data_IF_900439733039
#
_entry.id   IF_900439733039
#
_cell.length_a   1.000
_cell.length_b   1.000
_cell.length_c   1.000
_cell.angle_alpha   90.00
_cell.angle_beta   90.00
_cell.angle_gamma   90.00
#
_symmetry.space_group_name_H-M   'P 1'
#
loop_
_entity.id
_entity.type
_entity.pdbx_description
1 polymer ?
#
# COMPACT_ATOMS: atom_id res chain seq x y z
N UNK A 1 -13.67 -40.18 31.76
CA UNK A 1 -12.91 -39.72 31.06
C UNK A 1 -13.39 -39.59 29.43
N UNK A 2 -14.07 -38.70 29.01
CA UNK A 2 -15.03 -38.37 27.46
C UNK A 2 -16.21 -37.69 27.91
N UNK A 3 -15.92 -36.08 28.12
CA UNK A 3 -17.13 -35.18 27.83
C UNK A 3 -15.67 -33.65 27.82
N UNK A 4 -15.13 -33.72 26.69
CA UNK A 4 -14.42 -32.53 26.20
C UNK A 4 -15.56 -32.17 25.18
N UNK A 5 -16.78 -31.55 25.39
CA UNK A 5 -17.51 -31.02 24.20
C UNK A 5 -16.96 -30.17 23.79
N UNK A 6 -16.78 -30.49 22.46
CA UNK A 6 -15.95 -29.98 21.50
C UNK A 6 -17.59 -28.32 20.96
N UNK A 7 -17.05 -27.46 21.85
CA UNK A 7 -18.09 -26.36 21.80
C UNK A 7 -17.31 -25.60 20.90
N UNK A 8 -18.45 -25.26 19.50
CA UNK A 8 -18.04 -25.11 18.62
C UNK A 8 -18.12 -23.80 18.42
N UNK A 9 -18.59 -22.77 19.29
CA UNK A 9 -18.32 -21.39 19.31
C UNK A 9 -16.60 -20.55 20.03
N UNK A 10 -15.56 -21.83 20.27
CA UNK A 10 -14.67 -21.01 20.54
C UNK A 10 -13.80 -20.30 19.88
N UNK A 11 -14.40 -20.21 18.34
CA UNK A 11 -13.84 -19.58 17.32
C UNK A 11 -14.31 -18.43 17.07
N UNK A 12 -15.43 -18.18 17.84
CA UNK A 12 -16.00 -16.99 17.95
C UNK A 12 -15.42 -15.91 18.67
N UNK A 13 -15.11 -16.26 19.60
CA UNK A 13 -14.61 -15.97 20.90
C UNK A 13 -13.29 -15.27 20.85
N UNK A 14 -12.50 -15.33 19.56
CA UNK A 14 -11.21 -14.26 19.83
C UNK A 14 -11.19 -13.18 19.08
N UNK A 15 -12.61 -12.92 18.50
CA UNK A 15 -12.84 -11.71 17.90
C UNK A 15 -13.02 -10.11 18.14
N UNK A 16 -13.36 -10.81 19.52
CA UNK A 16 -13.29 -9.55 20.77
C UNK A 16 -12.12 -8.44 21.36
N UNK A 17 -11.13 -9.69 21.19
CA UNK A 17 -10.05 -8.86 21.91
C UNK A 17 -9.46 -7.57 21.62
N UNK A 18 -9.42 -7.08 19.97
CA UNK A 18 -8.67 -6.70 19.28
C UNK A 18 -9.48 -5.14 18.34
N UNK A 19 -10.86 -5.31 19.04
CA UNK A 19 -11.42 -3.90 18.32
C UNK A 19 -11.20 -2.52 18.84
N UNK A 20 -10.59 -2.39 19.82
CA UNK A 20 -10.12 -1.03 20.44
C UNK A 20 -8.08 -0.42 19.67
N UNK A 21 -8.22 -1.89 19.38
CA UNK A 21 -6.64 -1.97 18.26
C UNK A 21 -6.57 -1.84 16.99
N UNK A 22 -7.62 -1.89 16.47
CA UNK A 22 -8.66 -2.32 14.66
C UNK A 22 -8.70 -0.52 15.08
N UNK A 23 -9.91 -0.01 16.03
CA UNK A 23 -9.93 1.44 16.28
C UNK A 23 -9.20 2.31 16.08
N UNK A 24 -7.92 1.87 17.08
CA UNK A 24 -6.25 2.88 17.32
C UNK A 24 -5.80 3.11 15.37
N UNK A 25 -5.55 2.21 15.09
CA UNK A 25 -5.33 1.62 13.74
C UNK A 25 -5.78 2.83 12.88
N UNK A 26 -7.14 2.59 12.57
CA UNK A 26 -7.62 3.41 11.82
C UNK A 26 -7.70 4.78 12.44
N UNK A 27 -7.60 5.44 13.20
CA UNK A 27 -7.29 6.96 13.76
C UNK A 27 -6.16 7.26 13.52
N UNK A 28 -5.20 6.25 14.04
CA UNK A 28 -3.85 6.97 13.94
C UNK A 28 -3.61 7.05 12.03
N UNK A 29 -4.08 6.24 11.42
CA UNK A 29 -4.19 5.85 9.28
C UNK A 29 -5.00 7.67 9.37
N UNK A 30 -6.13 7.63 9.54
CA UNK A 30 -6.72 8.64 9.21
C UNK A 30 -5.94 10.36 9.87
N UNK A 31 -5.26 10.16 10.92
CA UNK A 31 -4.34 11.07 11.06
C UNK A 31 -3.24 11.56 10.65
N UNK A 32 -2.45 10.04 10.03
CA UNK A 32 -1.55 10.31 9.03
C UNK A 32 -1.79 11.20 7.88
N UNK A 33 -3.25 10.08 7.15
CA UNK A 33 -3.93 10.71 5.90
C UNK A 33 -4.21 12.97 5.73
N UNK A 34 -4.20 12.77 6.80
CA UNK A 34 -4.85 13.99 6.98
C UNK A 34 -3.21 14.96 7.10
N UNK A 35 -2.20 14.57 7.75
CA UNK A 35 -1.25 15.52 7.92
C UNK A 35 -0.22 15.26 6.20
N UNK A 36 -0.60 13.88 5.81
CA UNK A 36 -0.02 13.22 4.42
C UNK A 36 -0.37 14.46 3.34
N UNK A 37 -1.82 15.32 3.50
CA UNK A 37 -2.61 15.99 2.87
C UNK A 37 -2.47 17.09 2.47
N UNK A 38 -2.03 17.68 4.27
CA UNK A 38 -1.80 19.08 4.67
C UNK A 38 -0.18 19.48 3.92
N UNK A 39 0.54 18.10 3.60
CA UNK A 39 2.24 18.62 3.32
C UNK A 39 2.26 17.19 2.13
N UNK A 40 1.25 17.79 1.45
CA UNK A 40 1.29 16.54 0.31
C UNK A 40 2.60 16.73 -0.98
N UNK A 41 3.46 18.16 -0.77
CA UNK A 41 4.50 18.08 -1.96
C UNK A 41 5.44 18.05 -1.39
N UNK A 42 5.70 17.92 0.24
CA UNK A 42 7.00 17.63 0.59
C UNK A 42 7.34 15.90 1.03
N UNK A 43 5.55 15.41 1.38
CA UNK A 43 5.31 13.85 1.28
C UNK A 43 5.41 13.44 0.47
N UNK A 44 5.46 13.95 -1.07
CA UNK A 44 5.68 13.49 -2.18
C UNK A 44 7.18 13.45 -2.28
N UNK A 45 7.88 14.60 -2.09
CA UNK A 45 9.25 14.71 -2.26
C UNK A 45 10.08 13.51 -1.51
N UNK A 46 9.68 13.62 -0.15
CA UNK A 46 10.52 12.59 0.61
C UNK A 46 10.35 11.22 0.54
N UNK A 47 8.82 10.76 -0.07
CA UNK A 47 8.88 8.91 -0.52
C UNK A 47 9.43 9.26 -1.76
N UNK A 48 9.56 9.77 -3.15
CA UNK A 48 10.34 9.90 -4.15
C UNK A 48 11.95 9.63 -3.27
N UNK A 49 12.80 10.28 -2.78
CA UNK A 49 14.07 10.26 -2.30
C UNK A 49 14.47 9.06 -1.75
N UNK A 50 13.27 8.79 -0.36
CA UNK A 50 13.63 7.40 -0.26
C UNK A 50 13.63 6.15 -0.74
N UNK A 51 12.63 6.17 -1.62
CA UNK A 51 11.87 4.97 -2.46
C UNK A 51 13.54 4.51 -3.69
N UNK A 52 14.14 6.14 -3.79
CA UNK A 52 15.69 6.14 -4.68
C UNK A 52 16.38 5.68 -3.87
N UNK A 53 16.72 6.25 -2.97
CA UNK A 53 17.45 5.64 -1.74
C UNK A 53 17.83 3.92 -1.46
N UNK A 54 16.53 3.53 -1.29
CA UNK A 54 16.37 1.85 -0.91
C UNK A 54 16.68 1.66 -1.93
N UNK A 55 16.48 1.60 -3.46
CA UNK A 55 16.68 1.09 -4.73
C UNK A 55 18.29 1.17 -5.23
N UNK A 56 19.04 2.44 -5.14
CA UNK A 56 20.14 2.31 -5.29
C UNK A 56 21.41 1.67 -3.59
N UNK A 57 20.85 1.68 -2.70
CA UNK A 57 21.28 0.60 -1.95
C UNK A 57 20.95 -0.89 -2.01
N UNK A 58 19.38 -1.63 -2.46
CA UNK A 58 19.17 -2.75 -2.94
C UNK A 58 19.93 -3.02 -4.51
N UNK A 59 20.60 -2.00 -5.83
CA UNK A 59 21.19 -2.06 -6.16
C UNK A 59 22.87 -2.81 -6.07
N UNK A 60 23.16 -1.53 -5.10
CA UNK A 60 24.41 -2.13 -4.91
C UNK A 60 24.82 -3.40 -4.19
N UNK A 61 23.75 -4.09 -3.36
CA UNK A 61 23.62 -5.34 -2.68
C UNK A 61 23.54 -6.28 -3.49
N UNK A 62 22.83 -5.99 -5.09
CA UNK A 62 22.60 -7.13 -5.95
C UNK A 62 23.51 -6.92 -6.71
N UNK A 63 24.44 -6.39 -6.84
CA UNK A 63 25.63 -5.85 -7.99
C UNK A 63 26.96 -6.63 -7.24
N UNK A 64 27.21 -6.48 -5.63
CA UNK A 64 27.97 -6.97 -5.04
C UNK A 64 27.73 -8.63 -4.92
N UNK A 65 26.51 -9.13 -4.73
CA UNK A 65 26.22 -10.40 -5.14
C UNK A 65 26.05 -11.00 -6.23
N UNK A 66 26.43 -10.33 -7.40
CA UNK A 66 26.44 -10.92 -9.05
C UNK A 66 27.65 -11.44 -8.85
N UNK A 67 28.78 -10.44 -8.16
CA UNK A 67 30.44 -10.44 -8.20
C UNK A 67 30.75 -11.51 -7.46
N UNK A 68 30.09 -11.90 -6.55
CA UNK A 68 30.24 -13.28 -5.62
C UNK A 68 29.93 -14.49 -6.15
N UNK A 69 28.94 -14.24 -6.86
CA UNK A 69 28.36 -15.73 -7.74
C UNK A 69 28.89 -16.12 -9.02
N UNK A 70 29.65 -15.10 -9.51
CA UNK A 70 30.73 -15.35 -10.55
C UNK A 70 31.84 -16.14 -9.96
N UNK A 71 32.00 -16.16 -8.72
CA UNK A 71 33.21 -17.50 -8.11
C UNK A 71 32.54 -18.61 -7.83
N UNK A 72 31.15 -18.54 -8.12
CA UNK A 72 30.63 -19.83 -8.00
C UNK A 72 30.33 -20.58 -9.62
N UNK A 73 30.76 -20.48 -10.64
CA UNK A 73 30.22 -20.61 -12.00
C UNK A 73 28.74 -20.81 -12.48
N UNK A 74 27.63 -19.50 -11.88
CA UNK A 74 26.23 -19.67 -12.12
C UNK A 74 26.63 -19.05 -13.73
N UNK A 75 24.99 -19.58 -14.76
CA UNK A 75 25.59 -18.88 -15.96
C UNK A 75 24.53 -17.53 -15.87
N UNK A 76 23.83 -17.13 -15.21
CA UNK A 76 23.08 -16.20 -15.05
C UNK A 76 23.71 -14.69 -14.73
N UNK A 77 25.29 -14.75 -13.91
CA UNK A 77 26.00 -14.09 -13.95
C UNK A 77 25.95 -11.94 -14.64
N UNK A 78 25.88 -11.92 -15.96
CA UNK A 78 25.24 -10.96 -16.52
C UNK A 78 24.26 -10.34 -16.09
N UNK A 79 23.02 -11.06 -16.53
CA UNK A 79 22.09 -10.67 -16.12
C UNK A 79 21.59 -10.44 -14.82
N UNK A 80 22.00 -10.81 -14.19
CA UNK A 80 21.76 -10.60 -12.51
C UNK A 80 23.11 -8.93 -12.62
N UNK A 81 23.93 -8.48 -12.78
CA UNK A 81 25.12 -7.59 -13.14
C UNK A 81 24.03 -6.65 -13.33
N UNK A 82 23.46 -6.76 -14.60
CA UNK A 82 22.69 -6.13 -15.30
C UNK A 82 21.57 -5.42 -14.52
N UNK A 83 20.68 -6.21 -13.51
CA UNK A 83 19.55 -6.37 -12.53
C UNK A 83 20.50 -5.16 -11.83
N UNK A 84 21.29 -5.35 -11.11
CA UNK A 84 21.78 -4.39 -10.18
C UNK A 84 22.05 -3.37 -10.61
N UNK A 85 22.94 -3.06 -11.52
CA UNK A 85 23.18 -1.60 -12.48
C UNK A 85 21.91 -1.00 -12.50
N UNK A 86 21.16 -1.80 -13.12
CA UNK A 86 19.82 -1.09 -13.67
C UNK A 86 18.83 -0.78 -12.15
N UNK A 87 18.85 -0.94 -11.52
CA UNK A 87 18.25 -0.92 -9.74
C UNK A 87 18.91 0.50 -9.51
N UNK A 88 20.55 0.38 -9.64
CA UNK A 88 21.04 1.80 -9.10
C UNK A 88 20.91 3.11 -10.39
N UNK A 89 21.04 2.50 -11.35
CA UNK A 89 20.51 3.89 -12.45
C UNK A 89 19.46 4.52 -11.72
N UNK A 90 17.89 3.30 -11.89
CA UNK A 90 16.95 4.13 -11.57
C UNK A 90 16.82 4.25 -10.06
N UNK A 91 17.46 4.26 -9.00
CA UNK A 91 17.41 4.52 -8.15
C UNK A 91 18.12 6.07 -7.91
N UNK A 92 19.33 6.41 -8.64
CA UNK A 92 19.77 7.55 -8.94
C UNK A 92 19.56 8.47 -9.61
N UNK A 93 18.45 8.07 -10.66
CA UNK A 93 17.68 8.94 -11.31
C UNK A 93 16.35 9.74 -10.35
N UNK A 94 15.53 8.88 -9.82
CA UNK A 94 14.78 9.14 -8.10
C UNK A 94 15.13 9.95 -7.56
N UNK A 95 16.33 9.99 -6.84
CA UNK A 95 17.02 10.82 -6.09
C UNK A 95 17.66 12.39 -6.62
N UNK A 96 18.18 11.86 -8.00
CA UNK A 96 18.60 13.11 -8.44
C UNK A 96 18.01 14.19 -8.91
N UNK A 97 16.70 13.55 -9.70
CA UNK A 97 15.56 14.14 -10.17
C UNK A 97 14.07 13.85 -9.66
N UNK A 98 13.88 13.90 -8.50
CA UNK A 98 12.97 13.63 -8.04
C UNK A 98 11.45 14.47 -8.72
N UNK A 99 11.76 15.57 -9.31
CA UNK A 99 10.71 15.99 -10.27
C UNK A 99 10.16 15.46 -11.50
N UNK A 100 10.59 15.22 -12.43
CA UNK A 100 10.43 13.96 -13.01
C UNK A 100 10.30 12.41 -12.79
N UNK A 101 10.97 12.25 -12.10
CA UNK A 101 10.73 10.47 -11.12
C UNK A 101 9.15 10.74 -10.73
N UNK A 102 8.99 11.55 -10.12
CA UNK A 102 7.35 12.01 -9.75
C UNK A 102 6.15 11.69 -10.35
N UNK A 103 6.46 11.85 -11.75
CA UNK A 103 5.65 11.70 -13.03
C UNK A 103 5.00 10.57 -13.19
N UNK A 104 6.35 9.56 -13.13
CA UNK A 104 7.07 8.19 -13.41
C UNK A 104 5.82 7.68 -12.66
N UNK A 105 6.41 8.13 -11.29
CA UNK A 105 6.07 7.24 -9.73
C UNK A 105 4.22 7.27 -9.75
N UNK A 106 3.28 8.47 -10.19
CA UNK A 106 2.27 8.81 -10.39
C UNK A 106 1.60 7.78 -11.34
N UNK A 107 2.33 7.49 -12.47
CA UNK A 107 1.40 7.19 -13.45
C UNK A 107 1.71 5.63 -13.11
N UNK A 108 2.74 5.11 -11.72
CA UNK A 108 2.20 3.72 -11.73
C UNK A 108 1.61 3.67 -10.34
N UNK A 109 1.32 4.20 -9.75
CA UNK A 109 0.51 4.24 -8.48
C UNK A 109 -0.67 4.55 -8.96
N UNK A 110 -0.58 5.18 -10.35
CA UNK A 110 -2.41 5.52 -10.71
C UNK A 110 -3.15 3.85 -10.99
N UNK A 111 -1.93 3.23 -11.90
CA UNK A 111 -2.22 2.10 -12.30
C UNK A 111 -2.62 1.08 -11.28
N UNK A 112 -1.59 1.56 -10.01
CA UNK A 112 -1.99 -0.01 -8.98
C UNK A 112 -2.80 0.43 -8.17
N UNK A 113 -3.07 1.99 -7.97
CA UNK A 113 -4.75 1.92 -7.35
C UNK A 113 -6.02 1.34 -8.48
N UNK A 114 -5.68 1.51 -9.53
CA UNK A 114 -6.57 0.65 -10.42
C UNK A 114 -6.83 -0.94 -10.18
N UNK A 115 -6.08 -1.51 -10.16
CA UNK A 115 -5.65 -2.92 -9.68
C UNK A 115 -6.08 -3.69 -8.43
N UNK A 116 -5.48 -2.57 -7.36
CA UNK A 116 -6.01 -3.28 -6.10
C UNK A 116 -7.26 -2.72 -5.78
N UNK A 117 -7.86 -1.37 -6.47
CA UNK A 117 -9.39 -1.15 -6.29
C UNK A 117 -10.26 -2.05 -6.87
N UNK A 118 -9.73 -2.78 -8.24
CA UNK A 118 -10.50 -3.90 -8.58
C UNK A 118 -10.62 -4.93 -8.16
N UNK A 119 -9.67 -5.23 -7.18
CA UNK A 119 -9.56 -6.92 -6.81
C UNK A 119 -10.41 -6.50 -5.83
N UNK A 120 -10.65 -5.21 -4.50
CA UNK A 120 -11.20 -5.14 -3.91
C UNK A 120 -12.56 -4.89 -4.03
N UNK A 121 -13.34 -4.71 -5.07
CA UNK A 121 -14.14 -5.05 -5.98
C UNK A 121 -14.84 -6.38 -6.02
N UNK A 122 -13.69 -6.70 -6.89
CA UNK A 122 -14.26 -8.83 -6.86
C UNK A 122 -14.93 -9.47 -5.73
N UNK A 123 -13.17 -9.14 -4.73
CA UNK A 123 -13.37 -9.42 -3.28
C UNK A 123 -14.16 -9.60 -2.45
N UNK A 124 -14.89 -7.95 -2.49
CA UNK A 124 -16.29 -7.59 -2.09
C UNK A 124 -17.26 -8.79 -3.08
N UNK A 125 -17.84 -8.78 -3.57
CA UNK A 125 -18.80 -9.23 -4.64
C UNK A 125 -18.34 -10.99 -4.30
N UNK A 126 -17.27 -11.43 -4.62
CA UNK A 126 -17.38 -13.01 -4.00
C UNK A 126 -17.85 -13.54 -2.86
N UNK A 127 -16.98 -12.52 -2.28
CA UNK A 127 -16.91 -13.51 -0.35
C UNK A 127 -18.10 -12.92 -0.11
N UNK A 128 -18.53 -12.07 -0.04
CA UNK A 128 -20.11 -11.57 0.46
C UNK A 128 -20.03 -11.20 2.56
N UNK A 129 -18.73 -10.72 2.84
CA UNK A 129 -18.77 -10.57 4.07
C UNK A 129 -19.43 -9.70 4.73
N UNK A 130 -19.83 -9.79 6.26
CA UNK A 130 -20.46 -9.43 7.16
C UNK A 130 -20.15 -7.58 6.90
N UNK A 131 -21.27 -6.69 6.82
CA UNK A 131 -20.54 -5.68 5.73
C UNK A 131 -19.90 -5.03 4.69
N UNK A 132 -20.10 -5.91 4.11
CA UNK A 132 -19.88 -5.91 2.35
C UNK A 132 -20.18 -4.55 1.58
N UNK A 133 -20.92 -3.57 1.68
CA UNK A 133 -21.15 -2.64 1.46
C UNK A 133 -20.28 -1.39 1.72
N UNK A 134 -19.27 -1.52 3.13
CA UNK A 134 -18.45 -0.77 3.08
C UNK A 134 -17.10 -1.14 2.17
N UNK A 135 -17.07 -2.29 2.24
CA UNK A 135 -15.48 -2.81 1.53
C UNK A 135 -15.99 -2.33 0.29
N UNK A 136 -17.33 -2.28 -1.20
CA UNK A 136 -17.67 -1.99 -2.26
C UNK A 136 -17.30 -0.66 -1.84
N UNK A 137 -17.44 0.23 -1.31
CA UNK A 137 -17.33 1.43 -1.51
C UNK A 137 -15.89 1.93 -1.14
N UNK A 138 -15.07 0.98 -0.69
CA UNK A 138 -13.82 1.64 -0.44
C UNK A 138 -12.79 0.91 -1.51
N UNK A 139 -13.27 0.17 -2.28
CA UNK A 139 -13.00 -0.23 -3.61
C UNK A 139 -13.02 0.33 -4.89
N UNK A 140 -14.61 1.10 -4.74
CA UNK A 140 -14.44 1.96 -5.64
C UNK A 140 -13.97 3.16 -5.25
N UNK A 141 -13.94 3.99 -4.11
CA UNK A 141 -12.92 5.19 -4.07
C UNK A 141 -11.45 5.05 -4.50
N UNK A 142 -10.94 3.60 -4.23
CA UNK A 142 -9.66 3.46 -4.73
C UNK A 142 -9.43 3.01 -5.98
N UNK A 143 -10.90 2.82 -6.73
CA UNK A 143 -10.38 2.57 -8.53
C UNK A 143 -10.83 4.34 -9.02
N UNK A 144 -11.86 4.85 -8.30
CA UNK A 144 -11.35 6.15 -8.57
C UNK A 144 -10.54 7.22 -8.51
N UNK A 145 -10.00 7.03 -7.51
CA UNK A 145 -8.80 7.51 -7.62
C UNK A 145 -7.58 7.34 -8.71
N UNK A 146 -7.77 5.78 -8.69
CA UNK A 146 -6.68 5.58 -10.27
C UNK A 146 -7.11 6.17 -10.96
N UNK A 147 -8.37 6.43 -11.43
CA UNK A 147 -9.00 6.75 -12.77
C UNK A 147 -8.86 8.28 -12.54
N UNK A 148 -8.79 9.16 -11.48
CA UNK A 148 -8.49 10.52 -11.70
C UNK A 148 -7.26 10.80 -11.83
N UNK A 149 -6.15 10.09 -11.09
CA UNK A 149 -4.29 10.09 -11.05
C UNK A 149 -4.12 9.82 -12.85
N UNK A 150 -4.27 8.88 -13.33
CA UNK A 150 -4.20 8.42 -14.88
C UNK A 150 -4.70 9.59 -15.57
N UNK A 151 -6.14 10.78 -15.46
CA UNK A 151 -6.12 11.22 -16.39
C UNK A 151 -5.57 13.04 -16.22
N UNK A 152 -5.46 12.67 -15.09
CA UNK A 152 -4.62 14.56 -14.54
C UNK A 152 -2.68 14.51 -14.86
N UNK A 153 -2.21 12.86 -15.44
CA UNK A 153 -1.06 12.63 -16.10
C UNK A 153 -0.84 13.78 -17.22
N UNK A 154 -0.04 14.38 -17.56
CA UNK A 154 1.53 14.77 -16.61
C UNK A 154 1.82 15.56 -15.51
N UNK A 155 0.64 16.66 -15.91
CA UNK A 155 0.69 18.12 -15.43
C UNK A 155 0.16 18.42 -13.93
N UNK A 156 0.68 17.30 -13.26
CA UNK A 156 0.73 17.51 -11.71
C UNK A 156 0.87 16.57 -10.71
N UNK A 157 2.09 15.83 -11.15
CA UNK A 157 2.98 14.43 -10.99
C UNK A 157 3.41 14.95 -9.63
N UNK A 158 3.97 16.04 -8.78
CA UNK A 158 4.66 16.95 -8.09
C UNK A 158 3.47 17.11 -6.79
N UNK A 159 2.47 16.62 -6.73
CA UNK A 159 1.04 17.57 -6.08
C UNK A 159 0.07 16.45 -5.90
N UNK A 160 -0.19 15.88 -6.67
CA UNK A 160 -1.16 14.57 -7.11
C UNK A 160 -1.06 13.58 -5.65
N UNK A 161 0.34 12.83 -5.92
CA UNK A 161 0.98 11.92 -5.50
C UNK A 161 0.37 12.21 -3.93
N UNK A 162 0.97 12.99 -3.26
CA UNK A 162 1.05 13.17 -1.76
C UNK A 162 -0.81 13.19 -1.13
N UNK A 163 -1.43 13.71 -2.72
CA UNK A 163 -2.64 14.54 -1.49
C UNK A 163 -3.64 12.94 -2.05
N UNK A 164 -3.34 12.47 -3.06
CA UNK A 164 -4.35 11.14 -3.37
C UNK A 164 -3.64 10.01 -2.70
N UNK A 165 -2.62 9.78 -2.25
CA UNK A 165 -2.37 8.79 -1.49
C UNK A 165 -2.50 9.12 0.21
N UNK A 166 -2.50 10.35 0.73
CA UNK A 166 -3.07 10.76 1.66
C UNK A 166 -4.53 10.76 2.03
N UNK A 167 -5.37 10.82 0.78
CA UNK A 167 -6.60 10.77 0.84
C UNK A 167 -7.16 9.13 1.18
N UNK A 168 -6.08 8.25 0.10
CA UNK A 168 -6.74 7.21 0.02
C UNK A 168 -6.33 6.18 1.56
N UNK A 169 -5.05 7.13 2.62
CA UNK A 169 -4.67 6.48 3.52
C UNK A 169 -5.72 7.10 4.40
N UNK A 170 -6.62 8.38 4.38
CA UNK A 170 -7.76 8.70 5.39
C UNK A 170 -8.93 7.68 5.14
N UNK A 171 -9.33 7.35 3.77
CA UNK A 171 -10.53 6.57 3.33
C UNK A 171 -10.22 5.26 4.31
N UNK A 172 -9.20 4.37 3.99
CA UNK A 172 -8.81 3.26 4.46
C UNK A 172 -8.56 3.17 6.17
N UNK A 173 -8.23 4.47 6.30
CA UNK A 173 -8.72 4.29 7.84
C UNK A 173 -9.89 4.80 8.44
N UNK A 174 -11.33 5.40 7.65
CA UNK A 174 -12.32 5.33 7.87
C UNK A 174 -12.69 4.07 7.82
N UNK A 175 -12.46 3.41 6.92
CA UNK A 175 -12.85 2.15 6.67
C UNK A 175 -12.53 0.88 7.59
N UNK A 176 -11.43 1.20 8.40
CA UNK A 176 -10.70 0.38 9.60
C UNK A 176 -11.93 0.71 10.95
N UNK A 177 -12.07 2.07 11.24
CA UNK A 177 -12.48 2.57 12.18
C UNK A 177 -14.26 2.21 12.03
N UNK A 178 -14.54 2.26 11.33
CA UNK A 178 -16.32 1.72 10.39
C UNK A 178 -16.37 0.35 10.77
N UNK A 179 -15.23 -0.70 10.36
CA UNK A 179 -15.07 -2.21 10.49
C UNK A 179 -14.92 -2.03 11.78
N UNK A 180 -14.46 -1.50 12.48
CA UNK A 180 -14.15 -1.87 14.38
C UNK A 180 -15.58 -1.47 14.81
N UNK A 181 -16.07 -0.16 14.85
CA UNK A 181 -17.30 0.27 15.22
C UNK A 181 -18.14 -0.50 15.24
N UNK A 182 -18.31 -0.99 14.14
CA UNK A 182 -19.49 -2.11 13.65
C UNK A 182 -18.94 -3.53 14.08
N UNK A 183 -17.94 -4.12 14.24
CA UNK A 183 -17.63 -5.36 15.02
C UNK A 183 -17.59 -5.10 16.66
N UNK A 184 -18.46 -3.77 17.10
CA UNK A 184 -19.21 -3.84 18.58
C UNK A 184 -20.36 -4.21 18.42
N UNK A 185 -21.36 -3.65 17.73
CA UNK A 185 -22.41 -4.19 17.45
C UNK A 185 -22.88 -5.54 17.57
N UNK A 186 -22.23 -6.42 17.19
CA UNK A 186 -22.34 -7.95 17.74
C UNK A 186 -22.20 -8.44 19.62
N UNK A 187 -21.72 -7.46 20.03
CA UNK A 187 -22.01 -7.65 21.25
C UNK A 187 -22.81 -7.14 22.18
N UNK A 188 -23.94 -6.26 21.75
CA UNK A 188 -24.44 -5.49 22.11
C UNK A 188 -26.57 -6.58 22.42
N UNK A 189 -26.11 -7.51 21.89
CA UNK A 189 -27.71 -8.67 22.01
C UNK A 189 -27.31 -9.59 23.03
#
# INVERSE_FOLDING_TARGET
>A
MMASEQNPNRHLLSYNQNWGWLLGWGIAMMIVGLIAISVATFTTLLSVIFIGSLLMIGGIVVTIDSFKSWWRQWDGFILHLAVGIFYFIVGAVLVFEPAVSSIALTFILGMLYLIVGAFRLMYSLLLRLPRWGWSLFNGFISVLIGILILFSWPASGLFIIGLFVGVDLFVAGWVYVMLALAGRDFTAF
#
